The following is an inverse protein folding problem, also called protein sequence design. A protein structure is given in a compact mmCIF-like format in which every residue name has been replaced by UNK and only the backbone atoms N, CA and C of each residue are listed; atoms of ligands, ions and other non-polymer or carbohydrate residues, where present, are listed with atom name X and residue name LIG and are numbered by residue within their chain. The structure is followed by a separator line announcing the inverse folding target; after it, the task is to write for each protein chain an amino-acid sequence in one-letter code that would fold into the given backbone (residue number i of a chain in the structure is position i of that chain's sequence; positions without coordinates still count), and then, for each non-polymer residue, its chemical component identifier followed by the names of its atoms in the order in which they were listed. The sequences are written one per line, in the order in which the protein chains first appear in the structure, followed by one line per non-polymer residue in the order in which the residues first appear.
data_IF_830938827184
#
_entry.id   IF_830938827184
#
_cell.length_a   1.000
_cell.length_b   1.000
_cell.length_c   1.000
_cell.angle_alpha   90.00
_cell.angle_beta   90.00
_cell.angle_gamma   90.00
#
_symmetry.space_group_name_H-M   'P 1'
#
loop_
_entity.id
_entity.type
_entity.pdbx_description
1 polymer ?
#
# COMPACT_ATOMS: atom_id res chain seq x y z
N UNK A 1 -12.80 44.75 -28.04
CA UNK A 1 -13.27 45.35 -26.70
C UNK A 1 -14.34 44.94 -26.45
N UNK A 2 -15.63 44.24 -26.38
CA UNK A 2 -16.92 43.51 -26.31
C UNK A 2 -16.27 42.10 -26.50
N UNK A 3 -15.33 41.50 -27.10
CA UNK A 3 -15.25 39.96 -26.89
C UNK A 3 -14.36 39.65 -25.60
N UNK A 4 -12.93 40.87 -25.23
CA UNK A 4 -12.49 40.81 -24.14
C UNK A 4 -13.35 41.00 -22.91
N UNK A 5 -14.23 41.80 -22.82
CA UNK A 5 -14.97 41.96 -21.58
C UNK A 5 -16.10 40.29 -21.17
N UNK A 6 -16.46 40.09 -22.26
CA UNK A 6 -17.52 38.57 -22.38
C UNK A 6 -15.98 37.67 -21.65
N UNK A 7 -14.73 37.59 -22.27
CA UNK A 7 -13.95 36.48 -21.84
C UNK A 7 -13.68 36.80 -20.05
N UNK A 8 -13.19 38.22 -20.06
CA UNK A 8 -13.38 38.62 -18.63
C UNK A 8 -14.57 38.02 -17.33
N UNK A 9 -15.35 38.19 -17.82
CA UNK A 9 -16.82 37.92 -16.93
C UNK A 9 -17.10 36.34 -17.31
N UNK A 10 -16.38 35.42 -18.19
CA UNK A 10 -16.55 34.14 -18.03
C UNK A 10 -15.38 33.30 -17.02
N UNK A 11 -14.24 34.13 -17.72
CA UNK A 11 -13.02 33.25 -16.04
C UNK A 11 -13.58 34.24 -15.00
N UNK A 12 -14.10 35.44 -14.53
CA UNK A 12 -14.74 35.65 -13.26
C UNK A 12 -15.94 34.72 -12.65
N UNK A 13 -16.56 34.44 -13.42
CA UNK A 13 -17.57 33.16 -13.33
C UNK A 13 -17.40 31.76 -12.90
N UNK A 14 -16.38 31.05 -13.96
CA UNK A 14 -15.93 30.25 -13.43
C UNK A 14 -14.90 30.67 -12.19
N UNK A 15 -14.22 31.42 -11.97
CA UNK A 15 -13.59 31.35 -10.62
C UNK A 15 -14.38 31.65 -9.43
N UNK A 16 -14.79 32.22 -9.17
CA UNK A 16 -16.15 32.23 -8.52
C UNK A 16 -17.17 31.48 -8.03
N UNK A 17 -17.23 30.57 -9.43
CA UNK A 17 -18.28 29.43 -8.73
C UNK A 17 -17.16 28.15 -8.62
N UNK A 18 -15.68 28.11 -8.84
CA UNK A 18 -14.48 27.73 -8.13
C UNK A 18 -14.22 27.66 -6.41
N UNK A 19 -14.30 29.12 -6.42
CA UNK A 19 -14.25 29.41 -4.91
C UNK A 19 -15.23 29.38 -3.78
N UNK A 20 -16.22 29.42 -4.77
CA UNK A 20 -17.76 29.35 -3.98
C UNK A 20 -18.16 27.91 -3.53
N UNK A 21 -17.70 26.79 -4.82
CA UNK A 21 -18.15 25.15 -4.67
C UNK A 21 -17.74 25.01 -3.43
N UNK A 22 -18.80 24.45 -2.46
CA UNK A 22 -17.73 23.44 -1.35
C UNK A 22 -16.59 22.43 -1.77
N UNK A 23 -16.15 22.46 -0.45
CA UNK A 23 -14.64 21.70 -0.48
C UNK A 23 -15.22 20.03 -0.45
N UNK A 24 -14.73 18.67 -1.10
CA UNK A 24 -15.02 17.53 -0.62
C UNK A 24 -14.32 17.08 0.81
N UNK A 25 -12.86 17.81 1.20
CA UNK A 25 -12.36 17.59 1.97
C UNK A 25 -12.58 18.60 3.27
N UNK A 26 -11.97 18.65 4.56
CA UNK A 26 -12.26 19.12 5.79
C UNK A 26 -10.59 18.91 6.40
N UNK A 27 -9.72 19.79 5.69
CA UNK A 27 -7.94 19.18 5.90
C UNK A 27 -7.71 19.80 6.63
N UNK A 28 -6.88 19.25 7.25
CA UNK A 28 -6.06 19.94 8.43
C UNK A 28 -4.46 20.03 8.28
N UNK A 29 -4.04 21.03 8.93
CA UNK A 29 -2.35 21.44 8.87
C UNK A 29 -1.39 20.31 9.43
N UNK A 30 -0.49 20.18 8.56
CA UNK A 30 0.46 19.03 8.89
C UNK A 30 1.94 19.89 8.47
N UNK A 31 2.58 19.50 10.04
CA UNK A 31 4.26 19.79 9.41
C UNK A 31 5.01 18.90 8.94
N UNK A 32 5.17 18.48 7.69
CA UNK A 32 6.09 16.99 7.10
C UNK A 32 7.24 17.56 7.78
N UNK A 33 8.30 16.46 8.23
CA UNK A 33 9.39 16.66 8.85
C UNK A 33 10.40 16.29 7.49
N UNK A 34 11.58 17.06 7.77
CA UNK A 34 12.54 17.15 6.00
C UNK A 34 13.28 15.85 5.41
N UNK A 35 12.58 15.11 4.21
CA UNK A 35 12.43 14.59 3.77
C UNK A 35 14.34 13.84 3.89
N UNK A 36 14.67 12.57 4.50
CA UNK A 36 16.30 11.94 4.89
C UNK A 36 16.85 12.32 3.45
N UNK A 37 17.94 12.28 3.72
CA UNK A 37 18.78 12.43 2.27
C UNK A 37 18.93 11.36 1.58
N UNK A 38 19.11 10.95 0.52
CA UNK A 38 18.86 9.68 -1.03
C UNK A 38 20.50 9.31 -0.24
N UNK A 39 21.21 9.09 0.65
CA UNK A 39 22.52 8.38 1.01
C UNK A 39 22.98 7.39 1.40
N UNK A 40 23.70 6.76 1.80
CA UNK A 40 24.30 5.91 2.87
C UNK A 40 23.59 4.46 1.85
N UNK A 41 22.48 3.91 3.20
CA UNK A 41 21.68 2.93 2.53
C UNK A 41 20.80 2.96 1.28
N UNK A 42 20.29 4.52 1.29
CA UNK A 42 19.56 4.95 0.78
C UNK A 42 19.82 5.69 -0.48
N UNK A 43 20.83 5.48 -0.53
CA UNK A 43 21.64 5.85 -2.01
C UNK A 43 21.34 5.30 -3.52
N UNK A 44 20.57 6.15 -4.55
CA UNK A 44 20.51 5.56 -5.94
C UNK A 44 21.22 4.73 -6.30
N UNK A 45 20.58 3.51 -6.68
CA UNK A 45 20.72 2.46 -7.40
C UNK A 45 19.87 1.88 -8.72
N UNK A 46 20.10 0.95 -9.32
CA UNK A 46 19.58 0.10 -10.47
C UNK A 46 19.35 -1.10 -10.20
N UNK A 47 19.25 -2.13 -8.99
CA UNK A 47 19.03 -3.31 -8.25
C UNK A 47 17.63 -3.79 -9.15
N UNK A 48 17.09 -2.48 -8.98
CA UNK A 48 15.33 -3.75 -9.17
C UNK A 48 15.27 -3.62 -10.76
N UNK A 49 16.21 -3.53 -11.63
CA UNK A 49 16.45 -3.59 -12.82
C UNK A 49 16.79 -5.07 -13.41
N UNK A 50 17.71 -5.42 -12.15
CA UNK A 50 17.50 -6.95 -12.29
C UNK A 50 16.40 -8.12 -12.64
N UNK A 51 15.73 -7.77 -12.11
CA UNK A 51 14.23 -8.53 -11.75
C UNK A 51 13.96 -8.99 -13.23
N UNK A 52 13.33 -10.13 -13.02
CA UNK A 52 12.74 -10.69 -14.25
C UNK A 52 11.29 -9.76 -14.21
N UNK A 53 10.64 -9.87 -15.22
CA UNK A 53 9.55 -9.51 -15.24
C UNK A 53 8.46 -10.78 -16.22
N UNK A 54 7.37 -10.70 -15.17
CA UNK A 54 6.36 -11.85 -15.66
C UNK A 54 5.60 -10.98 -15.99
N UNK A 55 4.25 -11.93 -16.60
CA UNK A 55 3.28 -11.31 -17.52
C UNK A 55 3.14 -10.06 -18.02
N UNK A 56 3.87 -9.34 -18.89
CA UNK A 56 4.38 -8.15 -19.41
C UNK A 56 3.68 -8.30 -20.26
N UNK A 57 2.47 -7.21 -20.58
CA UNK A 57 1.56 -6.61 -21.61
C UNK A 57 0.05 -7.71 -21.01
N UNK A 58 0.25 -8.52 -20.56
CA UNK A 58 -1.02 -9.45 -19.95
C UNK A 58 -1.70 -8.85 -18.51
N UNK A 59 -1.06 -8.18 -17.54
CA UNK A 59 -1.51 -7.28 -16.42
C UNK A 59 -1.54 -5.96 -16.46
N UNK A 60 -2.83 -5.05 -15.40
CA UNK A 60 -2.52 -3.89 -15.00
C UNK A 60 -2.42 -3.71 -13.70
N UNK A 61 -1.68 -2.91 -13.15
CA UNK A 61 -1.79 -2.45 -11.75
C UNK A 61 -1.56 -3.78 -10.90
N UNK A 62 -0.95 -4.49 -11.32
CA UNK A 62 -0.99 -5.99 -10.27
C UNK A 62 -0.56 -5.37 -8.72
N UNK A 63 -1.56 -5.55 -7.83
CA UNK A 63 -1.40 -4.74 -6.74
C UNK A 63 -0.40 -5.01 -5.59
N UNK A 64 -1.17 -6.43 -5.54
CA UNK A 64 -0.45 -7.50 -4.04
C UNK A 64 0.32 -8.86 -5.16
N UNK A 65 1.38 -9.30 -4.36
CA UNK A 65 1.56 -10.86 -4.82
C UNK A 65 1.52 -11.78 -3.65
N UNK A 66 1.23 -12.81 -4.02
CA UNK A 66 1.18 -14.15 -3.16
C UNK A 66 1.49 -15.61 -3.96
N UNK A 67 2.34 -16.43 -3.22
CA UNK A 67 2.08 -17.70 -4.30
C UNK A 67 1.73 -18.65 -3.26
N UNK A 68 1.00 -19.24 -4.16
CA UNK A 68 -0.44 -20.67 -3.75
C UNK A 68 0.42 -21.30 -3.04
N UNK A 69 -0.08 -22.86 -2.58
CA UNK A 69 -0.27 -23.75 -1.96
C UNK A 69 0.58 -24.68 -3.35
N UNK A 70 0.15 -24.30 -4.44
CA UNK A 70 0.18 -24.41 -5.91
C UNK A 70 1.33 -24.42 -6.62
N UNK A 71 2.09 -23.43 -6.07
CA UNK A 71 3.43 -23.01 -6.63
C UNK A 71 2.85 -21.77 -7.59
N UNK A 72 1.80 -21.07 -7.93
CA UNK A 72 1.08 -20.36 -8.44
C UNK A 72 1.57 -19.07 -8.26
N UNK A 73 1.64 -18.14 -8.56
CA UNK A 73 1.55 -16.61 -8.45
C UNK A 73 0.25 -16.18 -8.59
N UNK A 74 -0.33 -15.30 -7.59
CA UNK A 74 -1.67 -14.84 -7.98
C UNK A 74 -1.58 -13.31 -7.37
N UNK A 75 -2.18 -12.52 -7.84
CA UNK A 75 -2.43 -11.29 -8.44
C UNK A 75 -3.82 -9.93 -8.20
N UNK A 76 -3.70 -9.02 -8.21
CA UNK A 76 -5.12 -8.33 -8.19
C UNK A 76 -4.78 -7.18 -8.84
N UNK A 77 -5.49 -7.24 -9.89
CA UNK A 77 -5.31 -6.21 -10.97
C UNK A 77 -6.48 -4.70 -11.06
N UNK A 78 -5.95 -4.43 -11.93
CA UNK A 78 -6.85 -2.50 -11.95
C UNK A 78 -8.22 -3.10 -11.82
N UNK A 79 -8.58 -3.83 -13.03
CA UNK A 79 -9.90 -4.14 -13.28
C UNK A 79 -10.84 -5.11 -12.21
N UNK A 80 -10.16 -5.29 -11.10
CA UNK A 80 -10.63 -6.38 -9.49
C UNK A 80 -10.70 -7.72 -10.31
N UNK A 81 -9.70 -7.76 -11.01
CA UNK A 81 -9.50 -9.57 -11.42
C UNK A 81 -8.17 -9.91 -10.64
N UNK A 82 -8.48 -11.36 -9.76
CA UNK A 82 -7.32 -12.26 -9.43
C UNK A 82 -6.60 -12.98 -10.51
N UNK A 83 -5.42 -12.67 -10.69
CA UNK A 83 -4.79 -12.91 -12.19
C UNK A 83 -4.05 -14.50 -11.25
N UNK A 84 -3.55 -15.86 -12.30
CA UNK A 84 -3.04 -16.49 -11.91
C UNK A 84 -2.03 -17.02 -12.76
N UNK A 85 -0.48 -16.26 -12.53
CA UNK A 85 0.85 -16.68 -13.42
C UNK A 85 1.26 -18.08 -12.82
N UNK A 86 1.47 -18.71 -14.06
CA UNK A 86 2.02 -20.08 -13.51
C UNK A 86 3.12 -20.02 -13.48
N UNK A 87 4.25 -21.11 -13.40
CA UNK A 87 5.34 -21.29 -13.44
C UNK A 87 6.21 -20.81 -15.14
N UNK A 88 5.05 -22.00 -15.65
CA UNK A 88 5.64 -21.58 -17.39
C UNK A 88 5.61 -20.13 -18.17
N UNK A 89 4.95 -19.58 -17.19
CA UNK A 89 4.30 -18.14 -18.07
C UNK A 89 3.30 -17.75 -18.41
N UNK A 90 2.38 -18.75 -18.12
CA UNK A 90 0.98 -19.09 -18.64
C UNK A 90 0.13 -17.88 -17.89
N UNK A 91 -0.23 -17.35 -18.51
CA UNK A 91 -1.44 -16.53 -17.82
C UNK A 91 -2.82 -16.61 -17.85
N UNK A 92 -3.67 -16.65 -16.76
CA UNK A 92 -4.80 -17.11 -16.80
C UNK A 92 -5.63 -15.97 -15.19
N UNK A 93 -6.47 -15.40 -16.20
CA UNK A 93 -7.45 -14.81 -15.75
C UNK A 93 -8.64 -15.67 -14.79
N UNK A 94 -8.66 -15.64 -13.25
CA UNK A 94 -9.09 -16.81 -12.58
C UNK A 94 -10.71 -16.29 -12.33
N UNK A 95 -10.51 -15.21 -11.30
CA UNK A 95 -11.92 -14.65 -10.71
C UNK A 95 -12.01 -13.05 -10.73
N UNK A 96 -13.12 -12.60 -10.84
CA UNK A 96 -13.68 -11.32 -10.56
C UNK A 96 -14.36 -11.40 -9.01
N UNK A 97 -13.88 -10.48 -8.25
CA UNK A 97 -14.55 -10.06 -6.64
C UNK A 97 -15.56 -9.01 -7.22
N UNK A 98 -15.88 -8.40 -8.33
CA UNK A 98 -16.25 -7.47 -8.16
C UNK A 98 -16.13 -6.30 -7.49
N UNK A 99 -15.33 -6.12 -7.26
CA UNK A 99 -14.66 -4.68 -6.23
C UNK A 99 -13.06 -5.05 -6.52
N UNK A 100 -12.15 -4.42 -5.62
CA UNK A 100 -10.52 -3.79 -6.13
C UNK A 100 -9.92 -4.80 -5.18
N UNK A 101 -9.06 -6.32 -5.43
CA UNK A 101 -8.15 -7.13 -4.45
C UNK A 101 -6.87 -6.13 -3.84
N UNK A 102 -6.75 -5.62 -3.29
CA UNK A 102 -5.33 -5.07 -2.89
C UNK A 102 -4.23 -5.83 -1.67
N UNK A 103 -4.88 -6.99 -0.85
CA UNK A 103 -4.04 -7.58 -0.78
C UNK A 103 -4.50 -8.86 -0.68
N UNK A 104 -3.72 -9.92 -0.45
CA UNK A 104 -3.31 -11.47 -0.68
C UNK A 104 -2.46 -12.51 0.03
N UNK A 105 -3.81 -13.40 0.64
CA UNK A 105 -2.82 -14.06 1.20
C UNK A 105 -3.20 -15.49 1.75
N UNK A 106 -2.52 -16.98 1.65
CA UNK A 106 -3.38 -17.84 1.12
C UNK A 106 -3.64 -18.31 3.04
N UNK A 107 -4.55 -19.19 3.46
CA UNK A 107 -4.77 -19.77 4.55
C UNK A 107 -4.36 -20.90 4.63
N UNK A 108 -4.25 -22.04 5.83
CA UNK A 108 -4.11 -23.62 5.81
C UNK A 108 -5.01 -24.40 5.57
N UNK A 109 -5.86 -23.82 4.96
CA UNK A 109 -6.93 -24.66 4.25
C UNK A 109 -6.66 -24.26 2.36
N UNK A 110 -5.91 -24.00 1.96
CA UNK A 110 -5.69 -23.53 0.60
C UNK A 110 -6.50 -22.44 0.14
N UNK A 111 -7.54 -21.71 0.77
CA UNK A 111 -7.99 -20.60 0.49
C UNK A 111 -7.61 -19.31 0.59
N UNK A 112 -7.95 -18.49 -0.44
CA UNK A 112 -7.13 -17.28 -0.43
C UNK A 112 -8.20 -16.35 -0.12
N UNK A 113 -7.46 -15.61 0.91
CA UNK A 113 -7.78 -14.54 1.98
C UNK A 113 -7.65 -13.37 1.36
N UNK A 114 -8.84 -12.07 1.19
CA UNK A 114 -8.21 -10.41 0.24
C UNK A 114 -9.04 -9.91 1.09
N UNK A 115 -7.89 -9.14 1.36
CA UNK A 115 -8.48 -7.24 1.20
C UNK A 115 -9.08 -6.74 0.37
N UNK A 116 -10.15 -6.05 -0.14
CA UNK A 116 -10.95 -5.58 -1.34
C UNK A 116 -11.04 -4.75 -0.90
N UNK A 117 -10.46 -3.58 -1.48
CA UNK A 117 -10.90 -2.16 -1.08
C UNK A 117 -12.85 -1.82 -1.10
N UNK A 118 -13.31 -2.76 -1.77
CA UNK A 118 -15.03 -2.01 -1.79
C UNK A 118 -15.79 -3.03 -1.37
N UNK A 119 -15.27 -4.36 -1.18
CA UNK A 119 -16.12 -5.39 -0.64
C UNK A 119 -15.66 -5.72 0.83
N UNK A 120 -14.35 -5.05 1.52
CA UNK A 120 -14.05 -5.55 2.89
C UNK A 120 -13.38 -7.14 2.84
N UNK A 121 -13.16 -7.56 4.05
CA UNK A 121 -12.07 -8.57 3.49
C UNK A 121 -12.57 -10.21 3.68
N UNK A 122 -12.58 -10.71 2.40
CA UNK A 122 -13.02 -12.08 1.79
C UNK A 122 -12.10 -12.99 2.02
N UNK A 123 -12.58 -14.26 1.59
CA UNK A 123 -12.18 -15.67 1.62
C UNK A 123 -12.73 -16.29 0.51
N UNK A 124 -11.81 -16.67 -0.22
CA UNK A 124 -11.98 -17.37 -1.85
C UNK A 124 -11.68 -19.13 -1.90
N UNK A 125 -12.04 -19.90 -2.10
CA UNK A 125 -12.24 -21.62 -2.41
C UNK A 125 -11.24 -21.54 -3.48
N UNK A 126 -10.43 -22.67 -3.30
CA UNK A 126 -9.45 -23.48 -4.99
C UNK A 126 -10.31 -23.20 -5.68
N UNK A 127 -11.88 -23.18 -5.66
CA UNK A 127 -12.87 -23.61 -6.82
C UNK A 127 -13.41 -22.32 -6.84
N UNK A 128 -13.14 -21.29 -6.53
CA UNK A 128 -13.72 -20.08 -6.82
C UNK A 128 -14.77 -19.44 -5.74
N UNK A 129 -15.21 -20.17 -4.72
CA UNK A 129 -16.32 -19.30 -4.27
C UNK A 129 -16.05 -18.54 -3.34
N UNK A 130 -16.60 -17.53 -3.39
CA UNK A 130 -15.98 -16.04 -2.36
C UNK A 130 -17.09 -16.10 -1.53
N UNK A 131 -16.62 -15.82 -0.25
CA UNK A 131 -17.36 -15.06 1.09
C UNK A 131 -16.56 -14.37 1.40
N UNK A 132 -17.80 -13.29 1.83
CA UNK A 132 -17.27 -12.18 2.89
C UNK A 132 -17.22 -12.42 4.37
N UNK A 133 -16.48 -12.40 4.55
CA UNK A 133 -15.54 -12.13 6.17
C UNK A 133 -15.87 -11.75 6.46
N UNK A 134 -15.70 -10.12 6.66
CA UNK A 134 -16.14 -8.95 7.29
C UNK A 134 -16.18 -7.86 6.57
N UNK A 135 -17.19 -6.70 6.89
CA UNK A 135 -17.47 -5.16 6.05
C UNK A 135 -17.48 -4.07 7.30
N UNK A 136 -17.51 -4.51 8.53
CA UNK A 136 -17.55 -3.36 9.78
C UNK A 136 -16.43 -3.35 10.68
N UNK A 137 -16.57 -3.07 11.53
CA UNK A 137 -15.85 -3.38 13.04
C UNK A 137 -16.81 -1.80 13.61
N UNK A 138 -16.53 -2.77 15.02
CA UNK A 138 -17.60 -1.69 16.30
C UNK A 138 -18.89 -0.74 15.54
N UNK A 139 -19.61 -1.04 14.96
CA UNK A 139 -20.53 0.11 13.92
C UNK A 139 -19.77 0.77 13.04
N UNK A 140 -18.78 0.91 12.32
CA UNK A 140 -18.19 1.54 11.40
C UNK A 140 -17.74 0.74 10.26
N UNK A 141 -18.57 1.04 8.92
CA UNK A 141 -18.28 -0.06 7.90
C UNK A 141 -16.75 0.45 6.93
N UNK A 142 -16.35 -0.63 7.11
CA UNK A 142 -14.72 -0.49 5.72
C UNK A 142 -14.98 0.55 4.57
N UNK A 143 -14.04 1.47 4.07
CA UNK A 143 -14.46 1.99 2.82
C UNK A 143 -13.24 1.92 1.96
N UNK A 144 -12.22 1.24 2.81
CA UNK A 144 -11.00 0.89 1.48
C UNK A 144 -10.23 -0.30 2.40
N UNK A 145 -10.79 -1.16 2.53
CA UNK A 145 -9.95 -2.20 2.60
C UNK A 145 -8.41 -2.33 1.85
N UNK A 146 -7.64 -2.35 3.04
CA UNK A 146 -6.22 -2.49 1.59
C UNK A 146 -4.88 -3.62 1.88
N UNK A 147 -4.35 -4.38 2.93
CA UNK A 147 -3.66 -5.45 3.35
C UNK A 147 -4.04 -5.91 4.25
N UNK A 148 -3.52 -7.55 4.00
CA UNK A 148 -3.86 -8.34 4.73
C UNK A 148 -2.81 -9.16 4.90
N UNK A 149 -2.47 -10.12 6.49
CA UNK A 149 -1.65 -10.67 6.99
C UNK A 149 -2.12 -12.06 7.80
N UNK A 150 -1.84 -13.39 8.00
CA UNK A 150 -2.10 -14.19 9.04
C UNK A 150 -1.08 -14.52 9.67
N UNK A 151 -1.90 -14.46 10.83
CA UNK A 151 -0.69 -14.33 12.04
C UNK A 151 -0.90 -16.33 12.48
N UNK A 152 0.62 -16.33 13.11
CA UNK A 152 1.11 -17.83 13.47
C UNK A 152 0.01 -18.48 14.04
N UNK A 153 -1.23 -17.54 14.90
CA UNK A 153 -1.85 -18.15 16.03
C UNK A 153 -3.38 -18.04 14.97
N UNK A 154 -3.14 -18.34 13.45
CA UNK A 154 -4.53 -18.02 12.81
C UNK A 154 -5.95 -16.89 12.48
N UNK A 155 -4.95 -15.96 13.34
CA UNK A 155 -6.24 -14.81 13.43
C UNK A 155 -5.63 -14.00 12.47
N UNK A 156 -6.39 -13.00 11.63
CA UNK A 156 -6.14 -12.07 10.14
C UNK A 156 -5.55 -11.30 10.95
N UNK A 157 -4.92 -10.14 10.27
CA UNK A 157 -4.48 -8.97 10.55
C UNK A 157 -4.77 -8.20 9.50
N UNK A 158 -5.42 -6.95 9.12
CA UNK A 158 -5.75 -6.17 7.97
C UNK A 158 -6.16 -4.93 8.67
N UNK A 159 -5.89 -4.07 7.67
CA UNK A 159 -6.00 -2.58 7.52
C UNK A 159 -7.46 -2.43 7.01
N UNK A 160 -8.23 -0.84 7.42
CA UNK A 160 -8.89 0.15 6.52
C UNK A 160 -8.28 1.10 6.42
N UNK A 161 -7.46 1.07 5.35
CA UNK A 161 -7.04 3.01 4.72
C UNK A 161 -7.17 4.08 4.87
N UNK A 162 -8.42 3.98 5.15
CA UNK A 162 -9.54 4.76 5.40
C UNK A 162 -10.59 4.48 5.42
N UNK A 163 -11.14 4.99 6.48
CA UNK A 163 -13.44 4.58 6.70
C UNK A 163 -13.99 6.13 6.07
N UNK A 164 -13.43 6.90 5.93
CA UNK A 164 -13.75 7.74 4.95
C UNK A 164 -14.16 7.83 3.80
N UNK A 165 -12.77 7.73 3.00
CA UNK A 165 -12.69 7.55 1.36
C UNK A 165 -12.47 6.08 1.03
N UNK A 166 -12.75 6.40 -0.46
CA UNK A 166 -12.48 4.48 -0.98
C UNK A 166 -11.54 4.89 -1.95
N UNK A 167 -11.28 3.91 -2.31
CA UNK A 167 -10.41 3.23 -4.16
C UNK A 167 -11.63 4.04 -4.97
N UNK A 168 -11.37 4.97 -5.86
CA UNK A 168 -10.11 6.20 -6.19
C UNK A 168 -9.50 6.92 -5.32
N UNK A 169 -10.32 7.71 -4.41
CA UNK A 169 -10.24 8.70 -3.95
C UNK A 169 -8.71 9.12 -2.93
N UNK A 170 -7.98 8.29 -3.10
CA UNK A 170 -7.20 8.45 -1.73
C UNK A 170 -6.45 9.48 -1.99
N UNK A 171 -6.10 10.64 -2.98
CA UNK A 171 -5.46 11.83 -2.69
C UNK A 171 -6.33 12.04 -2.33
N UNK A 172 -7.45 12.56 -2.01
CA UNK A 172 -8.11 13.39 -0.88
C UNK A 172 -8.27 12.99 0.17
N UNK A 173 -8.12 12.09 0.92
CA UNK A 173 -7.36 11.31 2.35
C UNK A 173 -6.17 12.27 2.30
N UNK A 174 -4.82 11.49 1.50
CA UNK A 174 -3.98 12.56 1.89
C UNK A 174 -3.96 14.15 1.87
N UNK A 175 -4.88 14.87 0.68
CA UNK A 175 -5.03 16.35 1.32
C UNK A 175 -5.61 16.68 2.32
N UNK A 176 -6.43 15.29 3.11
CA UNK A 176 -7.46 16.03 3.73
C UNK A 176 -6.58 15.78 5.04
N UNK A 177 -5.66 14.66 5.74
CA UNK A 177 -4.42 14.85 6.64
C UNK A 177 -5.47 14.71 7.71
N UNK A 178 -6.38 13.60 7.61
CA UNK A 178 -7.38 13.37 8.84
C UNK A 178 -6.95 11.81 9.30
N UNK A 179 -7.11 11.04 10.12
CA UNK A 179 -6.71 10.24 10.93
C UNK A 179 -8.03 8.96 10.82
N UNK A 180 -8.01 8.58 9.60
CA UNK A 180 -9.23 7.72 9.08
C UNK A 180 -9.49 6.45 9.42
N UNK A 181 -8.01 5.98 9.45
CA UNK A 181 -7.50 4.40 8.98
C UNK A 181 -7.12 4.20 9.94
N UNK A 182 -7.46 2.77 10.20
CA UNK A 182 -7.60 1.69 11.17
C UNK A 182 -6.68 0.53 10.92
N UNK A 183 -6.28 -0.73 11.76
CA UNK A 183 -5.42 -1.95 11.78
C UNK A 183 -6.43 -2.44 12.50
N UNK A 184 -7.11 -3.40 11.97
CA UNK A 184 -8.10 -4.49 12.70
C UNK A 184 -7.71 -6.04 12.75
N UNK A 185 -7.97 -6.75 13.19
CA UNK A 185 -8.29 -8.50 13.76
C UNK A 185 -9.53 -8.83 13.45
N UNK A 186 -9.39 -9.99 12.41
CA UNK A 186 -10.50 -10.99 12.40
C UNK A 186 -10.13 -12.37 13.22
N UNK A 187 -11.22 -12.81 14.47
CA UNK A 187 -11.06 -13.96 14.64
C UNK A 187 -11.89 -14.95 13.77
N UNK A 188 -11.03 -15.69 12.74
CA UNK A 188 -12.05 -16.92 12.12
C UNK A 188 -12.77 -18.17 12.97
N UNK A 189 -12.97 -17.91 14.10
CA UNK A 189 -13.25 -19.33 14.74
C UNK A 189 -14.43 -18.51 15.38
N UNK A 190 -14.34 -17.46 16.05
CA UNK A 190 -14.97 -16.16 16.65
C UNK A 190 -16.34 -15.62 15.48
N UNK A 191 -15.92 -15.27 14.13
CA UNK A 191 -16.64 -14.25 13.05
C UNK A 191 -16.23 -12.89 13.63
N UNK A 192 -15.14 -12.48 14.88
CA UNK A 192 -15.77 -11.30 14.97
C UNK A 192 -14.36 -10.42 14.73
N UNK A 193 -14.71 -9.05 14.47
CA UNK A 193 -13.54 -8.30 13.99
C UNK A 193 -14.23 -7.72 15.17
N UNK A 194 -12.33 -6.87 15.41
CA UNK A 194 -11.82 -6.13 16.10
C UNK A 194 -10.87 -4.63 15.77
N UNK A 195 -11.24 -3.66 16.25
CA UNK A 195 -10.35 -2.33 16.08
C UNK A 195 -9.32 -2.79 17.47
N UNK A 196 -7.55 -2.97 16.29
CA UNK A 196 -6.75 -3.03 17.45
C UNK A 196 -6.39 -1.45 17.74
N UNK A 197 -5.96 -0.75 16.64
CA UNK A 197 -5.45 0.48 16.93
C UNK A 197 -6.52 1.53 15.46
N UNK A 198 -6.71 2.23 16.01
CA UNK A 198 -7.74 3.25 14.49
C UNK A 198 -7.26 4.79 15.12
N UNK A 199 -7.11 5.83 14.17
CA UNK A 199 -6.83 7.24 14.29
C UNK A 199 -5.61 7.31 13.16
N UNK A 200 -5.22 6.05 12.71
CA UNK A 200 -3.97 6.22 11.78
C UNK A 200 -4.16 7.02 10.25
N UNK A 201 -3.23 7.83 9.90
CA UNK A 201 -3.17 8.58 8.64
C UNK A 201 -2.34 7.64 7.62
N UNK A 202 -3.94 6.87 7.11
CA UNK A 202 -4.16 5.87 6.24
C UNK A 202 -2.89 5.09 6.63
N UNK A 203 -4.18 3.93 7.08
CA UNK A 203 -3.21 2.33 7.38
C UNK A 203 -3.36 1.47 5.77
N UNK A 204 -2.16 1.55 5.54
CA UNK A 204 -2.31 0.51 4.23
C UNK A 204 -1.13 -0.86 4.54
N UNK A 205 -0.19 -1.38 4.69
CA UNK A 205 0.96 -2.56 4.57
C UNK A 205 0.37 -2.46 6.00
N UNK A 206 0.31 -3.99 6.40
CA UNK A 206 -0.12 -4.67 7.50
C UNK A 206 1.23 -6.15 7.28
N UNK A 207 2.03 -5.99 8.52
CA UNK A 207 2.51 -7.56 8.57
C UNK A 207 3.05 -7.90 9.86
N UNK A 208 2.65 -9.34 10.49
CA UNK A 208 3.38 -9.66 11.31
C UNK A 208 3.99 -10.14 11.63
N UNK A 209 5.02 -9.74 13.00
CA UNK A 209 6.40 -10.84 13.48
C UNK A 209 6.37 -12.10 13.07
N UNK A 210 7.78 -12.73 13.20
CA UNK A 210 7.16 -14.19 13.00
C UNK A 210 6.95 -14.90 14.13
N UNK A 211 7.40 -14.44 15.98
CA UNK A 211 6.75 -14.79 16.49
C UNK A 211 5.53 -14.59 16.92
N UNK A 212 4.70 -13.98 16.11
CA UNK A 212 3.53 -13.28 16.39
C UNK A 212 3.10 -12.42 17.43
N UNK A 213 4.09 -11.75 18.11
CA UNK A 213 4.12 -11.26 19.24
C UNK A 213 4.18 -9.78 18.97
N UNK A 214 4.21 -9.52 17.47
CA UNK A 214 3.56 -8.13 17.48
C UNK A 214 3.20 -7.65 15.97
N UNK A 215 2.56 -6.42 15.40
CA UNK A 215 2.28 -6.32 14.24
C UNK A 215 2.39 -4.84 14.07
N UNK A 216 3.11 -4.97 12.17
CA UNK A 216 3.47 -3.80 11.81
C UNK A 216 2.31 -3.14 11.00
N UNK A 217 2.05 -1.87 11.26
CA UNK A 217 1.15 -0.77 10.26
C UNK A 217 1.78 0.34 9.60
N UNK A 218 1.42 0.37 8.86
CA UNK A 218 1.95 1.85 7.96
C UNK A 218 1.33 2.97 7.82
N UNK A 219 1.51 4.05 8.71
CA UNK A 219 0.91 5.55 8.33
C UNK A 219 1.65 6.05 7.20
N UNK A 220 0.99 6.10 6.03
CA UNK A 220 1.45 6.33 4.41
C UNK A 220 1.97 7.79 4.28
N UNK A 221 0.67 8.56 4.86
CA UNK A 221 0.18 9.66 4.84
C UNK A 221 1.87 10.94 6.18
N UNK A 222 2.29 9.80 6.92
CA UNK A 222 3.10 10.23 8.27
C UNK A 222 4.59 9.80 7.82
N UNK A 223 4.88 8.73 6.85
CA UNK A 223 6.21 8.25 6.56
C UNK A 223 6.52 7.25 7.68
N UNK A 224 5.37 6.97 7.75
CA UNK A 224 5.80 6.12 9.39
C UNK A 224 5.44 4.51 9.32
N UNK A 225 5.79 3.49 10.12
CA UNK A 225 5.52 2.28 10.33
C UNK A 225 5.35 2.27 11.80
N UNK A 226 4.15 1.90 12.43
CA UNK A 226 3.82 1.77 13.60
C UNK A 226 4.13 -0.02 14.30
N UNK A 227 4.70 -0.25 15.48
CA UNK A 227 5.01 -1.65 15.36
C UNK A 227 3.62 -1.41 17.16
N UNK A 228 2.24 -2.52 16.83
CA UNK A 228 1.52 -2.46 17.91
C UNK A 228 1.76 -4.49 18.43
N UNK A 229 1.74 -3.79 20.03
CA UNK A 229 1.91 -5.15 20.77
C UNK A 229 1.18 -6.32 21.08
N UNK A 230 1.17 -7.50 20.41
CA UNK A 230 0.22 -8.73 20.25
C UNK A 230 0.18 -9.02 21.66
N UNK A 231 1.42 -9.41 22.72
CA UNK A 231 1.86 -10.24 23.66
C UNK A 231 2.72 -9.57 24.26
N UNK A 232 3.40 -10.25 25.37
CA UNK A 232 4.36 -9.68 26.38
C UNK A 232 4.03 -8.28 27.31
N UNK A 233 4.95 -7.78 28.07
CA UNK A 233 4.92 -6.48 29.02
C UNK A 233 3.86 -4.91 27.99
N UNK A 234 4.32 -5.25 26.99
CA UNK A 234 3.63 -3.93 26.08
C UNK A 234 2.28 -4.38 25.33
N UNK A 235 1.58 -5.44 25.59
CA UNK A 235 0.39 -5.53 25.06
C UNK A 235 -0.50 -5.00 25.17
N UNK A 236 -0.95 -4.20 23.79
CA UNK A 236 -2.10 -3.67 23.28
C UNK A 236 -1.61 -2.07 22.96
N UNK A 237 0.06 -1.71 23.29
CA UNK A 237 0.40 -0.42 23.08
C UNK A 237 1.39 -0.42 21.58
N UNK A 238 1.01 0.40 20.98
CA UNK A 238 1.83 0.93 19.40
C UNK A 238 3.16 1.70 20.03
N UNK A 239 4.01 1.93 19.37
CA UNK A 239 5.23 2.70 18.93
C UNK A 239 5.70 3.09 17.68
N UNK A 240 6.57 3.51 17.52
CA UNK A 240 7.23 3.96 16.14
C UNK A 240 8.06 2.76 16.24
N UNK A 241 8.33 1.81 14.92
CA UNK A 241 8.77 1.16 14.15
C UNK A 241 10.25 1.79 13.43
N UNK A 242 9.59 2.34 12.61
CA UNK A 242 10.56 3.25 11.59
C UNK A 242 9.64 4.68 11.37
N UNK A 243 10.62 6.00 11.34
CA UNK A 243 9.83 7.02 11.16
C UNK A 243 10.72 8.01 9.95
N UNK A 244 10.11 8.82 9.58
CA UNK A 244 10.63 9.62 8.39
C UNK A 244 11.10 8.87 6.90
N UNK A 245 10.24 8.23 6.64
CA UNK A 245 11.00 7.20 5.52
C UNK A 245 11.14 8.32 4.38
N UNK A 246 11.93 7.56 3.40
CA UNK A 246 12.10 8.35 2.07
C UNK A 246 11.03 8.86 1.03
N UNK A 247 9.68 7.89 1.38
CA UNK A 247 8.82 7.67 0.75
C UNK A 247 7.24 7.56 1.53
N UNK A 248 6.51 7.48 0.66
CA UNK A 248 4.93 6.84 1.04
C UNK A 248 5.33 5.35 1.22
N UNK A 249 5.20 4.89 2.20
CA UNK A 249 5.03 3.41 2.88
C UNK A 249 3.79 2.90 2.35
N UNK A 250 3.97 1.87 1.42
CA UNK A 250 2.95 0.82 1.10
C UNK A 250 3.13 -0.42 1.25
N UNK A 251 2.94 -1.77 1.27
CA UNK A 251 2.62 -3.08 1.65
C UNK A 251 3.81 -3.48 2.20
N UNK A 252 3.87 -3.54 3.41
CA UNK A 252 5.26 -4.49 3.68
C UNK A 252 5.27 -6.00 4.11
N UNK A 253 6.07 -6.91 3.75
CA UNK A 253 5.95 -8.40 4.01
C UNK A 253 7.75 -8.72 4.95
N UNK A 254 7.32 -10.02 5.63
CA UNK A 254 8.56 -10.32 6.63
C UNK A 254 9.36 -11.55 5.40
N UNK A 255 10.78 -11.46 5.20
CA UNK A 255 11.20 -12.83 4.72
C UNK A 255 11.83 -13.75 5.95
N UNK A 256 12.32 -14.91 5.43
CA UNK A 256 13.00 -16.37 6.19
C UNK A 256 13.45 -15.74 6.89
N UNK A 257 14.70 -14.47 6.98
CA UNK A 257 15.62 -14.07 7.69
C UNK A 257 15.16 -13.13 8.77
N UNK A 258 13.77 -12.58 8.70
CA UNK A 258 13.40 -11.67 9.64
C UNK A 258 13.42 -10.02 9.18
N UNK A 259 13.80 -10.01 8.10
CA UNK A 259 14.17 -8.91 7.49
C UNK A 259 12.47 -8.36 7.31
N UNK A 260 12.37 -6.92 7.23
CA UNK A 260 11.06 -6.55 6.83
C UNK A 260 11.42 -5.74 5.42
N UNK A 261 10.68 -6.25 4.70
CA UNK A 261 10.66 -5.41 3.10
C UNK A 261 9.67 -4.42 3.03
N UNK A 262 9.57 -3.35 2.76
CA UNK A 262 8.43 -2.28 2.77
C UNK A 262 8.95 -1.34 1.35
N UNK A 263 7.48 -1.42 0.31
CA UNK A 263 7.33 -0.84 -0.65
C UNK A 263 7.22 0.25 -0.83
N UNK A 264 7.69 1.27 -1.60
CA UNK A 264 7.33 2.51 -1.42
C UNK A 264 6.99 2.98 -3.42
N UNK A 265 5.48 3.36 -3.39
CA UNK A 265 5.22 3.76 -4.80
C UNK A 265 5.42 5.21 -5.16
N UNK A 266 6.09 6.24 -4.27
CA UNK A 266 6.48 7.11 -4.59
C UNK A 266 7.33 7.71 -4.05
N UNK A 267 8.23 8.54 -4.28
CA UNK A 267 8.83 9.62 -3.18
C UNK A 267 8.26 10.38 -2.37
N UNK A 268 9.04 10.92 -1.69
CA UNK A 268 8.14 12.20 -1.25
C UNK A 268 8.46 13.34 -2.22
N UNK A 269 7.46 13.91 -2.04
CA UNK A 269 7.11 15.57 -3.19
C UNK A 269 7.31 16.65 -2.24
N UNK A 270 8.91 17.28 -2.32
CA UNK A 270 8.72 18.56 -1.32
C UNK A 270 7.24 19.67 -1.69
N UNK A 271 6.67 19.76 -2.73
CA UNK A 271 5.35 20.73 -3.33
C UNK A 271 4.68 19.81 -2.17
N UNK A 272 3.88 18.82 -1.94
CA UNK A 272 2.64 18.37 -1.04
C UNK A 272 3.45 18.38 0.16
N UNK A 273 4.49 17.76 0.65
CA UNK A 273 5.16 18.40 2.16
C UNK A 273 4.87 20.29 2.26
N UNK A 274 5.21 20.90 1.28
CA UNK A 274 4.57 22.16 1.64
C UNK A 274 2.95 22.39 1.67
N UNK A 275 2.76 22.23 1.25
CA UNK A 275 0.87 23.16 0.75
C UNK A 275 0.30 22.34 2.20
N UNK A 276 1.13 20.91 2.57
CA UNK A 276 0.55 20.49 4.24
C UNK A 276 0.63 21.58 5.08
N UNK A 277 1.13 22.18 5.07
CA UNK A 277 1.04 23.25 6.05
C UNK A 277 -0.45 24.73 5.82
N UNK A 278 -1.19 24.43 4.84
CA UNK A 278 -2.34 25.54 4.30
C UNK A 278 -3.28 24.36 4.00
N UNK A 279 -4.37 24.55 5.33
CA UNK A 279 -5.29 23.50 4.94
C UNK A 279 -5.98 24.27 3.89
N UNK A 280 -6.33 26.06 3.59
CA UNK A 280 -7.43 26.13 2.61
C UNK A 280 -6.70 26.18 0.84
N UNK A 281 -5.31 25.56 0.86
CA UNK A 281 -4.91 25.76 -0.49
C UNK A 281 -5.21 24.29 -0.94
N UNK A 282 -4.84 22.87 0.20
CA UNK A 282 -5.05 21.55 -0.13
C UNK A 282 -7.03 21.42 -0.43
N UNK A 283 -7.44 22.39 0.07
CA UNK A 283 -9.14 22.39 0.01
C UNK A 283 -8.84 22.92 -1.63
N UNK A 284 -8.76 23.87 -1.98
CA UNK A 284 -9.05 24.50 -3.60
C UNK A 284 -8.14 22.96 -4.52
N UNK A 285 -7.14 22.63 -4.26
CA UNK A 285 -6.59 21.30 -5.14
C UNK A 285 -7.59 20.49 -4.86
N UNK A 286 -8.22 20.11 -3.71
CA UNK A 286 -9.29 19.11 -3.73
C UNK A 286 -10.25 19.25 -5.16
N UNK A 287 -10.59 20.10 -4.93
CA UNK A 287 -11.60 21.17 -6.12
C UNK A 287 -11.05 20.66 -7.44
N UNK A 288 -10.04 20.29 -7.72
CA UNK A 288 -9.45 20.64 -9.23
C UNK A 288 -9.63 19.18 -9.73
N UNK A 289 -9.65 19.38 -11.02
CA UNK A 289 -9.54 17.67 -12.05
C UNK A 289 -8.45 17.60 -11.23
N UNK A 290 -7.83 15.61 -11.77
CA UNK A 290 -7.10 14.85 -11.28
C UNK A 290 -5.83 15.05 -12.14
N UNK A 291 -6.36 16.02 -13.43
CA UNK A 291 -5.03 16.07 -14.49
C UNK A 291 -3.94 17.14 -13.88
N UNK A 292 -5.04 18.05 -12.94
CA UNK A 292 -3.74 19.57 -12.49
C UNK A 292 -3.10 18.96 -10.97
N UNK A 293 -3.90 18.07 -10.38
CA UNK A 293 -3.33 17.19 -8.85
C UNK A 293 -1.47 17.35 -9.07
N UNK A 294 -0.83 17.18 -8.19
CA UNK A 294 0.61 16.56 -7.97
C UNK A 294 0.42 14.85 -8.35
N UNK A 295 1.46 14.97 -9.59
CA UNK A 295 1.24 13.63 -10.01
C UNK A 295 2.92 13.03 -9.15
N UNK A 296 2.32 11.50 -9.44
CA UNK A 296 3.77 10.85 -8.63
C UNK A 296 5.14 11.24 -9.32
N UNK A 297 6.25 10.68 -8.68
CA UNK A 297 7.44 10.45 -9.66
C UNK A 297 7.66 9.17 -10.28
N UNK A 298 7.98 8.68 -11.69
CA UNK A 298 8.32 7.62 -11.97
C UNK A 298 9.52 7.10 -10.97
N UNK A 299 9.33 5.62 -10.20
CA UNK A 299 10.08 5.54 -9.67
C UNK A 299 10.32 4.25 -9.22
N UNK A 300 11.14 3.87 -8.96
CA UNK A 300 10.99 1.65 -8.07
C UNK A 300 11.14 2.40 -6.89
N UNK A 301 10.88 2.38 -5.70
CA UNK A 301 11.61 1.77 -4.49
C UNK A 301 11.07 0.67 -3.59
N UNK A 302 11.97 0.05 -2.63
CA UNK A 302 11.61 -0.81 -1.80
C UNK A 302 13.06 -0.38 -1.04
N UNK A 303 12.37 -0.67 -0.02
CA UNK A 303 13.70 -0.75 1.06
C UNK A 303 13.24 -2.11 2.15
N UNK A 304 14.50 -2.79 3.08
CA UNK A 304 14.91 -3.42 3.67
C UNK A 304 14.97 -2.75 5.33
N UNK A 305 14.14 -3.36 6.32
CA UNK A 305 14.92 -3.18 8.03
C UNK A 305 15.28 -4.25 8.66
N UNK A 306 15.72 -3.89 9.57
CA UNK A 306 16.14 -4.96 10.65
C UNK A 306 14.67 -5.56 11.21
N UNK A 307 14.46 -6.19 12.78
CA UNK A 307 13.80 -6.18 13.57
C UNK A 307 13.98 -4.57 14.14
N UNK A 308 14.59 -3.39 14.59
CA UNK A 308 14.53 -2.36 15.54
C UNK A 308 13.64 -1.73 14.35
N UNK A 309 13.70 -1.74 13.09
CA UNK A 309 13.20 -0.72 12.26
C UNK A 309 14.80 -0.04 11.68
N UNK A 310 15.73 -0.35 11.85
CA UNK A 310 16.96 0.33 11.10
C UNK A 310 16.88 0.01 9.76
N UNK A 311 16.84 0.55 8.40
CA UNK A 311 17.21 0.28 7.23
C UNK A 311 18.68 -0.55 7.16
N UNK A 312 18.33 -1.80 6.18
CA UNK A 312 19.55 -2.04 6.31
C UNK A 312 19.89 -1.97 4.47
N UNK A 313 19.28 -2.29 3.64
CA UNK A 313 19.04 -1.78 2.01
C UNK A 313 18.13 -1.24 1.37
N UNK A 314 18.02 -0.85 -0.04
CA UNK A 314 17.30 -0.53 -0.27
C UNK A 314 18.04 -0.47 -2.21
N UNK A 315 16.87 -0.82 -2.79
CA UNK A 315 16.39 -1.40 -4.38
C UNK A 315 16.00 -0.42 -5.16
N UNK A 316 16.56 0.17 -6.07
CA UNK A 316 15.70 1.45 -6.87
C UNK A 316 15.62 0.59 -8.30
N UNK A 317 15.01 1.54 -9.16
CA UNK A 317 14.59 1.89 -10.41
C UNK A 317 14.82 3.67 -10.28
N UNK A 318 16.19 4.05 -10.89
CA UNK A 318 15.73 5.63 -10.51
C UNK A 318 14.88 6.38 -11.72
N UNK A 319 14.15 5.40 -12.44
CA UNK A 319 13.67 6.29 -14.08
C UNK A 319 12.27 5.70 -13.97
N UNK A 320 12.13 5.02 -13.31
CA UNK A 320 10.77 3.69 -12.98
C UNK A 320 10.98 3.46 -14.80
N UNK A 321 11.86 2.86 -15.24
CA UNK A 321 11.02 2.28 -16.46
C UNK A 321 11.52 0.89 -16.62
N UNK A 322 11.74 0.01 -15.90
CA UNK A 322 11.65 -1.49 -15.48
C UNK A 322 10.34 -1.85 -14.49
N UNK A 323 10.73 -1.12 -13.40
CA UNK A 323 9.46 -1.31 -12.08
C UNK A 323 9.43 0.08 -11.47
N UNK A 324 8.06 0.47 -11.29
CA UNK A 324 7.55 1.61 -10.70
C UNK A 324 6.76 1.96 -10.03
N UNK A 325 6.19 2.38 -9.42
CA UNK A 325 4.66 2.37 -8.24
C UNK A 325 4.86 1.14 -7.28
N UNK A 326 5.81 0.81 -7.05
CA UNK A 326 5.87 -0.43 -6.54
C UNK A 326 4.64 -0.68 -5.22
N UNK A 327 3.83 -1.06 -5.03
CA UNK A 327 2.50 -1.57 -3.99
C UNK A 327 3.01 -2.45 -3.01
N UNK A 328 3.78 -3.17 -3.22
CA UNK A 328 4.19 -4.70 -2.71
C UNK A 328 5.64 -4.95 -2.82
N UNK A 329 5.87 -5.86 -1.86
CA UNK A 329 7.61 -6.54 -1.96
C UNK A 329 6.77 -7.65 -1.28
N UNK A 330 6.76 -9.29 -1.65
CA UNK A 330 6.88 -10.27 -1.23
C UNK A 330 7.54 -11.07 -1.26
N UNK A 331 8.22 -11.80 -0.03
CA UNK A 331 9.63 -12.70 -0.37
C UNK A 331 8.83 -13.65 -0.29
N UNK A 332 9.20 -14.79 -1.06
CA UNK A 332 8.80 -16.49 -1.26
C UNK A 332 10.30 -17.07 -1.24
N UNK A 333 10.31 -18.19 -0.58
CA UNK A 333 11.47 -19.12 -1.22
C UNK A 333 12.80 -18.36 -1.72
N UNK A 334 12.74 -17.60 -1.14
CA UNK A 334 14.72 -16.62 -1.44
C UNK A 334 14.29 -15.70 -2.68
N UNK A 335 13.25 -15.71 -3.27
CA UNK A 335 12.08 -14.64 -4.33
C UNK A 335 12.06 -13.56 -3.91
N UNK A 336 12.07 -12.74 -4.22
CA UNK A 336 11.03 -10.99 -3.75
C UNK A 336 10.55 -10.67 -5.62
N UNK A 337 9.00 -10.81 -5.24
CA UNK A 337 7.83 -10.67 -6.08
C UNK A 337 7.49 -9.41 -5.72
N UNK A 338 7.06 -7.99 -7.04
CA UNK A 338 6.77 -6.98 -6.47
C UNK A 338 5.56 -6.59 -7.62
N UNK A 339 4.67 -5.84 -6.92
CA UNK A 339 3.59 -5.60 -7.63
C UNK A 339 3.60 -4.30 -7.39
N UNK A 340 2.77 -3.04 -8.47
CA UNK A 340 2.75 -1.92 -8.35
C UNK A 340 1.00 -1.34 -9.13
N UNK A 341 0.66 -0.33 -8.69
CA UNK A 341 -0.10 0.46 -8.97
C UNK A 341 -0.69 0.77 -10.31
N UNK A 342 0.28 0.50 -10.97
CA UNK A 342 0.08 1.35 -12.92
C UNK A 342 1.31 0.23 -13.90
N UNK A 343 1.88 -0.97 -13.25
CA UNK A 343 2.83 -1.44 -14.28
C UNK A 343 1.73 -2.61 -14.91
N UNK A 344 2.05 -2.28 -16.15
CA UNK A 344 1.58 -4.32 -17.32
C UNK A 344 2.48 -5.34 -16.75
N UNK A 345 3.50 -5.48 -15.73
CA UNK A 345 4.29 -6.40 -14.90
C UNK A 345 4.38 -6.43 -13.94
N UNK A 346 4.39 -7.98 -13.44
CA UNK A 346 4.96 -7.97 -11.78
C UNK A 346 6.56 -8.40 -11.96
N UNK A 347 7.33 -7.46 -10.87
CA UNK A 347 8.71 -7.58 -10.93
C UNK A 347 8.97 -9.01 -10.24
N UNK A 348 10.17 -10.05 -10.47
CA UNK A 348 10.58 -11.01 -9.57
C UNK A 348 12.27 -11.09 -9.68
N UNK A 349 12.42 -11.27 -8.32
CA UNK A 349 14.47 -10.93 -8.38
C UNK A 349 14.84 -11.73 -7.45
N UNK A 350 15.42 -12.88 -7.47
CA UNK A 350 16.24 -13.62 -6.71
C UNK A 350 17.46 -12.88 -6.06
N UNK A 351 17.10 -12.98 -4.33
CA UNK A 351 17.50 -12.75 -3.13
C UNK A 351 19.25 -12.52 -3.51
N UNK A 352 19.59 -13.70 -3.90
CA UNK A 352 20.93 -14.02 -4.13
C UNK A 352 21.20 -13.08 -5.21
N UNK A 353 21.07 -12.37 -6.46
CA UNK A 353 21.04 -11.54 -7.08
C UNK A 353 21.39 -10.10 -6.47
N UNK A 354 20.94 -9.98 -5.03
CA UNK A 354 21.25 -8.30 -4.71
C UNK A 354 22.93 -8.22 -4.24
N UNK A 355 23.33 -7.66 -4.56
CA UNK A 355 24.85 -7.21 -3.93
C UNK A 355 24.61 -7.02 -2.35
N UNK A 356 25.32 -7.80 -1.73
CA UNK A 356 25.24 -7.40 -0.43
C UNK A 356 24.03 -8.16 0.03
N UNK A 357 23.37 -8.98 0.09
CA UNK A 357 22.33 -9.41 0.64
C UNK A 357 22.07 -11.48 0.31
N UNK A 358 22.83 -11.38 -0.62
CA UNK A 358 23.08 -13.11 -1.28
C UNK A 358 24.03 -13.93 -0.67
N UNK A 359 24.94 -13.06 -0.06
CA UNK A 359 26.15 -13.50 0.52
C UNK A 359 26.06 -14.37 1.29
N UNK A 360 26.16 -15.46 2.05
CA UNK A 360 26.30 -16.11 2.76
C UNK A 360 27.46 -15.81 4.05
N UNK A 361 27.32 -14.83 5.20
CA UNK A 361 28.02 -14.39 6.07
C UNK A 361 29.26 -15.96 6.18
N UNK A 362 30.26 -15.18 5.83
CA UNK A 362 31.15 -16.46 5.93
C UNK A 362 31.70 -17.29 7.22
#
# INVERSE_FOLDING_TARGET
MKWLLVGLLVVFLLLGSFLLTPSPIDSKAWDAPSPPAMTGVLAPNERLRLADLLARGEVYGPEDTTIGPDGVLYTGTQDGWIVRVHPDGTVEHWLETGGRPLGLVFDSNGNLIVADAWKGLLSITPQGDITVLTREAEGTPFRFTDDVVIAPDGRIYFTDASSRFQQPDYVLDLLEMRPHGRLLRYNPKTRKTEVLLGNLHFANGVAVSPQGDYVLVNETWKYRILRYWISGPKAGRAEVFADNLPGFPDNLAVDGEGRYWVAFPTLRNPRVDAMHKSPWLKDLVAKLPDSLKPKPQNYGLVVAFDRNGRMLTSLHDTRGTHLQEITSVNPHDGVLYFGSLHNDRIGRLPLQAIPGLGEATP
#
